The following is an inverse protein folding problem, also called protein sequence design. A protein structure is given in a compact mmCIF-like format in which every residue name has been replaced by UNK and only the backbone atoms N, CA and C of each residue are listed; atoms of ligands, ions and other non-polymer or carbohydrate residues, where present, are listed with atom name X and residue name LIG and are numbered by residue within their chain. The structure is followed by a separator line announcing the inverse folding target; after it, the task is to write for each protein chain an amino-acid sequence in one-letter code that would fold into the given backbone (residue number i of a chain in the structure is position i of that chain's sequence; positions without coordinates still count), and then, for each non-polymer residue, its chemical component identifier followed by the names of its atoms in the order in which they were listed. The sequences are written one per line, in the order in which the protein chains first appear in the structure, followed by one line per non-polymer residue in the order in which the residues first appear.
data_IF_698679646968
#
_entry.id   IF_698679646968
#
_cell.length_a   1.000
_cell.length_b   1.000
_cell.length_c   1.000
_cell.angle_alpha   90.00
_cell.angle_beta   90.00
_cell.angle_gamma   90.00
#
_symmetry.space_group_name_H-M   'P 1'
#
loop_
_entity.id
_entity.type
_entity.pdbx_description
1 polymer ?
#
# COMPACT_ATOMS: atom_id res chain seq x y z
N UNK A 1 7.28 -28.52 6.26
CA UNK A 1 6.13 -27.65 6.02
C UNK A 1 6.07 -27.06 4.94
N UNK A 2 4.56 -26.81 4.56
CA UNK A 2 4.48 -26.52 2.94
C UNK A 2 3.98 -25.22 3.26
N UNK A 3 4.88 -24.21 2.49
CA UNK A 3 4.36 -22.99 2.14
C UNK A 3 3.58 -23.25 1.09
N UNK A 4 2.20 -22.71 1.33
CA UNK A 4 0.93 -22.44 0.31
C UNK A 4 1.25 -21.33 -0.32
N UNK A 5 2.22 -21.81 -1.09
CA UNK A 5 1.96 -20.45 -2.70
C UNK A 5 0.92 -19.69 -2.89
N UNK A 6 0.82 -18.72 -2.56
CA UNK A 6 -0.50 -17.91 -3.16
C UNK A 6 -0.18 -17.81 -4.57
N UNK A 7 -1.09 -19.03 -5.12
CA UNK A 7 -0.87 -19.06 -6.87
C UNK A 7 -2.13 -18.04 -7.58
N UNK A 8 -2.72 -17.57 -6.76
CA UNK A 8 -3.39 -16.18 -7.23
C UNK A 8 -2.87 -15.07 -7.67
N UNK A 9 -2.79 -14.57 -8.52
CA UNK A 9 -2.52 -12.67 -8.84
C UNK A 9 -2.62 -11.78 -7.69
N UNK A 10 -1.96 -11.07 -7.38
CA UNK A 10 -2.18 -10.07 -6.08
C UNK A 10 -3.07 -9.08 -6.86
N UNK A 11 -3.97 -8.39 -5.83
CA UNK A 11 -4.85 -7.17 -6.47
C UNK A 11 -4.25 -6.05 -6.33
N UNK A 12 -3.06 -6.03 -5.35
CA UNK A 12 -2.21 -4.43 -5.07
C UNK A 12 -0.64 -4.33 -5.57
N UNK A 13 -0.01 -4.11 -6.09
CA UNK A 13 1.55 -4.42 -6.21
C UNK A 13 2.32 -3.13 -5.99
N UNK A 14 3.25 -3.02 -5.24
CA UNK A 14 4.33 -1.81 -5.36
C UNK A 14 6.08 -2.13 -4.74
N UNK A 15 7.18 -1.85 -5.85
CA UNK A 15 7.97 -2.23 -5.63
C UNK A 15 8.06 -4.39 -5.65
N UNK A 16 8.69 -4.39 -4.37
CA UNK A 16 8.26 -5.76 -3.53
C UNK A 16 7.44 -6.29 -2.82
N UNK A 17 6.25 -5.35 -2.55
CA UNK A 17 5.11 -5.39 -1.82
C UNK A 17 3.91 -6.24 -2.98
N UNK A 18 3.14 -6.85 -2.66
CA UNK A 18 2.01 -7.64 -2.99
C UNK A 18 0.66 -7.83 -1.66
N UNK A 19 -0.09 -7.51 -2.24
CA UNK A 19 -0.98 -7.54 -1.09
C UNK A 19 -2.09 -8.34 -2.03
N UNK A 20 -2.92 -8.97 -1.16
CA UNK A 20 -4.10 -10.00 -1.81
C UNK A 20 -5.41 -9.90 -0.89
N UNK A 21 -6.50 -9.34 -1.59
CA UNK A 21 -7.81 -8.65 -1.26
C UNK A 21 -8.56 -10.24 -0.71
N UNK A 22 -8.77 -11.13 0.33
CA UNK A 22 -9.21 -12.46 0.47
C UNK A 22 -10.72 -11.79 0.83
N UNK A 23 -11.14 -11.45 1.70
CA UNK A 23 -12.62 -10.82 1.97
C UNK A 23 -12.90 -9.68 3.01
N UNK A 24 -14.01 -9.12 2.67
CA UNK A 24 -14.41 -8.41 3.97
C UNK A 24 -14.56 -8.94 5.24
N UNK A 25 -14.20 -9.04 6.55
CA UNK A 25 -13.81 -8.96 7.69
C UNK A 25 -15.44 -9.14 8.28
N UNK A 26 -16.16 -8.36 8.03
CA UNK A 26 -18.00 -8.31 8.40
C UNK A 26 -18.43 -8.51 7.76
N UNK A 27 -19.12 -9.86 6.55
CA UNK A 27 -19.54 -9.37 5.57
C UNK A 27 -20.83 -9.46 6.21
N UNK A 28 -21.79 -8.33 5.18
CA UNK A 28 -22.93 -8.24 5.58
C UNK A 28 -23.26 -6.86 6.17
N UNK A 29 -22.26 -6.83 6.91
CA UNK A 29 -22.17 -5.15 8.12
C UNK A 29 -22.69 -4.04 7.00
N UNK A 30 -23.04 -3.09 7.70
CA UNK A 30 -23.71 -1.88 7.11
C UNK A 30 -23.07 -0.23 7.67
N UNK A 31 -22.32 -0.84 8.85
CA UNK A 31 -21.81 0.28 9.70
C UNK A 31 -20.74 0.74 9.45
N UNK A 32 -20.14 1.96 9.09
CA UNK A 32 -19.44 2.91 8.14
C UNK A 32 -17.60 1.47 8.41
N UNK A 33 -17.49 1.53 9.27
CA UNK A 33 -15.97 1.21 10.08
C UNK A 33 -16.65 -0.53 9.36
N UNK A 34 -16.77 -1.18 9.98
CA UNK A 34 -17.41 -2.61 9.57
C UNK A 34 -17.60 -3.23 8.45
N UNK A 35 -18.03 -2.42 7.91
CA UNK A 35 -18.54 -2.82 6.45
C UNK A 35 -16.98 -2.67 5.44
N UNK A 36 -16.56 -1.90 5.98
CA UNK A 36 -15.17 -1.53 5.32
C UNK A 36 -13.76 -2.04 5.39
N UNK A 37 -13.81 -2.95 6.96
CA UNK A 37 -12.45 -3.64 6.77
C UNK A 37 -12.27 -4.67 5.56
N UNK A 38 -11.24 -4.93 5.35
CA UNK A 38 -10.99 -6.35 4.69
C UNK A 38 -9.74 -6.95 5.49
N UNK A 39 -10.05 -8.38 5.06
CA UNK A 39 -8.89 -9.61 5.74
C UNK A 39 -7.76 -9.60 4.35
N UNK A 40 -6.78 -9.60 4.27
CA UNK A 40 -5.75 -9.42 3.32
C UNK A 40 -4.69 -10.08 3.94
N UNK A 41 -3.81 -11.09 2.59
CA UNK A 41 -2.48 -11.27 2.70
C UNK A 41 -1.60 -10.21 2.38
N UNK A 42 -0.55 -10.38 2.52
CA UNK A 42 0.67 -9.43 2.55
C UNK A 42 2.33 -10.09 2.17
N UNK A 43 1.98 -9.36 1.42
CA UNK A 43 4.12 -10.19 1.43
C UNK A 43 4.89 -9.32 0.66
N UNK A 44 6.07 -8.61 1.40
CA UNK A 44 7.01 -7.98 0.79
C UNK A 44 8.28 -8.39 0.94
N UNK A 45 8.65 -8.93 -0.71
CA UNK A 45 9.78 -9.63 -1.22
C UNK A 45 10.86 -8.91 -1.63
N UNK A 46 11.93 -9.14 -1.51
CA UNK A 46 13.12 -8.50 -1.73
C UNK A 46 14.28 -10.11 -1.94
N UNK A 47 15.71 -9.08 -2.78
CA UNK A 47 16.70 -10.17 -2.53
C UNK A 47 17.39 -10.19 -1.34
N UNK A 48 16.94 -11.97 -0.72
CA UNK A 48 17.73 -11.40 0.79
C UNK A 48 16.68 -11.58 1.69
N UNK A 49 15.38 -11.65 1.63
CA UNK A 49 14.75 -10.90 2.71
C UNK A 49 12.87 -11.42 2.30
N UNK A 50 11.90 -11.58 2.92
CA UNK A 50 10.69 -12.20 2.97
C UNK A 50 10.05 -11.74 3.91
N UNK A 51 9.09 -11.19 4.17
CA UNK A 51 8.08 -10.40 5.10
C UNK A 51 7.13 -11.03 4.67
N UNK A 52 5.73 -11.91 5.34
CA UNK A 52 4.94 -12.30 5.08
C UNK A 52 3.77 -12.18 6.50
N UNK A 53 1.99 -11.63 6.17
CA UNK A 53 0.97 -11.41 7.17
C UNK A 53 0.38 -12.33 6.12
N UNK A 54 -0.56 -13.29 6.73
CA UNK A 54 -1.71 -14.12 6.10
C UNK A 54 -2.76 -13.68 7.10
N UNK A 55 -3.86 -13.72 6.20
CA UNK A 55 -5.11 -13.36 7.07
C UNK A 55 -5.36 -12.28 7.73
N UNK A 56 -4.85 -11.36 7.65
CA UNK A 56 -4.66 -10.02 8.40
C UNK A 56 -5.87 -9.07 8.40
N UNK A 57 -6.90 -8.56 9.32
CA UNK A 57 -7.74 -7.29 9.13
C UNK A 57 -6.95 -6.18 9.73
N UNK A 58 -6.43 -5.81 8.48
CA UNK A 58 -4.68 -4.76 8.49
C UNK A 58 -5.19 -3.46 7.49
N UNK A 59 -6.74 -3.39 6.64
CA UNK A 59 -6.93 -2.87 5.99
C UNK A 59 -8.12 -2.62 5.06
N UNK A 60 -8.64 -0.82 5.26
CA UNK A 60 -9.91 -0.64 4.81
C UNK A 60 -10.19 -0.31 3.44
N UNK A 61 -11.59 -0.74 2.84
CA UNK A 61 -11.41 -0.03 1.27
C UNK A 61 -11.40 1.60 1.62
N UNK A 62 -11.60 2.51 2.67
CA UNK A 62 -12.00 3.63 2.78
C UNK A 62 -10.27 4.16 2.80
N UNK A 63 -9.51 3.51 3.12
CA UNK A 63 -7.80 3.90 2.97
C UNK A 63 -7.40 3.48 1.66
N UNK A 64 -7.65 2.56 0.55
CA UNK A 64 -7.42 2.27 -0.28
C UNK A 64 -7.94 3.26 -1.51
N UNK A 65 -8.80 3.70 -1.14
CA UNK A 65 -9.52 4.90 -2.03
C UNK A 65 -8.60 6.13 -1.46
N UNK A 66 -8.46 6.47 -0.75
CA UNK A 66 -7.72 7.79 0.08
C UNK A 66 -6.34 7.68 -0.56
N UNK A 67 -6.17 6.26 -0.90
CA UNK A 67 -4.35 6.09 -1.31
C UNK A 67 -4.51 6.01 -2.75
N UNK A 68 -5.57 5.63 -3.31
CA UNK A 68 -5.39 6.02 -5.26
C UNK A 68 -5.28 7.40 -5.46
N UNK A 69 -6.27 8.10 -4.60
CA UNK A 69 -6.48 9.31 -4.69
C UNK A 69 -5.66 10.47 -5.02
N UNK A 70 -4.66 10.23 -3.63
CA UNK A 70 -3.29 10.43 -3.63
C UNK A 70 -2.17 9.93 -4.63
N UNK A 71 -1.96 8.88 -5.11
CA UNK A 71 -1.61 8.11 -6.24
C UNK A 71 -2.08 9.27 -7.27
N UNK A 72 -2.80 9.11 -7.86
CA UNK A 72 -3.36 10.10 -8.83
C UNK A 72 -2.99 11.67 -8.86
N UNK A 73 -2.83 11.89 -7.88
CA UNK A 73 -2.51 13.40 -6.87
C UNK A 73 -1.04 13.37 -7.42
N UNK A 74 -0.33 12.16 -6.89
CA UNK A 74 0.98 12.38 -7.35
C UNK A 74 1.53 12.32 -8.88
N UNK A 75 0.75 11.69 -9.44
CA UNK A 75 0.96 11.56 -11.02
C UNK A 75 0.71 12.88 -11.68
N UNK A 76 -0.55 13.79 -11.56
CA UNK A 76 -0.82 14.94 -11.62
C UNK A 76 0.20 16.48 -11.24
N UNK A 77 0.92 15.83 -10.42
CA UNK A 77 2.29 16.82 -9.73
C UNK A 77 1.53 17.74 -8.79
N UNK A 78 0.48 17.26 -8.21
CA UNK A 78 -0.53 18.26 -7.23
C UNK A 78 -0.22 17.66 -6.15
N UNK A 79 0.36 16.71 -5.69
CA UNK A 79 1.41 16.23 -4.60
C UNK A 79 3.02 15.91 -4.72
N UNK A 80 3.64 15.86 -3.68
CA UNK A 80 5.19 15.03 -3.91
C UNK A 80 4.96 13.61 -3.37
N UNK A 81 4.07 13.49 -2.00
CA UNK A 81 3.99 12.32 -1.09
C UNK A 81 2.47 11.92 -1.39
N UNK A 82 2.52 10.53 -1.69
CA UNK A 82 1.00 9.59 -1.58
C UNK A 82 1.57 8.61 -1.27
N UNK A 83 0.68 8.80 0.70
CA UNK A 83 1.16 7.85 1.76
C UNK A 83 -0.44 7.31 1.77
N UNK A 84 -0.85 5.66 2.01
CA UNK A 84 -1.53 4.60 3.12
C UNK A 84 -1.78 5.23 4.21
N UNK A 85 -3.06 5.46 3.86
CA UNK A 85 -3.18 6.35 5.19
C UNK A 85 -4.04 4.88 6.31
N UNK A 86 -3.23 4.06 6.29
CA UNK A 86 -3.55 2.95 7.53
C UNK A 86 -3.62 2.84 9.09
N UNK A 87 -5.24 2.52 9.23
CA UNK A 87 -5.40 2.71 10.47
C UNK A 87 -4.41 1.76 11.59
N UNK A 88 -4.38 0.70 11.05
CA UNK A 88 -3.22 -0.87 11.72
C UNK A 88 -2.15 -0.38 11.42
N UNK A 89 -1.32 -0.55 12.16
CA UNK A 89 0.07 0.08 12.20
C UNK A 89 1.10 -1.49 11.19
N UNK A 90 -0.04 -2.17 10.84
CA UNK A 90 0.51 -3.71 10.37
C UNK A 90 1.66 -3.28 9.01
N UNK A 91 0.89 -2.06 8.25
CA UNK A 91 1.68 -1.70 6.78
C UNK A 91 1.75 -0.15 6.82
N UNK A 92 2.47 0.17 6.34
CA UNK A 92 2.66 1.55 5.93
C UNK A 92 3.50 1.58 4.46
N UNK A 93 2.45 2.74 3.72
CA UNK A 93 3.93 2.55 2.17
C UNK A 93 3.83 3.97 1.94
N UNK A 94 4.94 4.45 1.66
CA UNK A 94 4.54 5.43 1.11
C UNK A 94 5.61 5.69 -0.21
N UNK A 95 4.98 6.42 -1.47
CA UNK A 95 5.36 6.75 -2.30
C UNK A 95 5.10 8.17 -2.67
N UNK A 96 6.91 8.78 -2.95
CA UNK A 96 7.15 9.96 -2.67
C UNK A 96 7.98 10.50 -4.07
N UNK A 97 7.94 11.35 -4.94
CA UNK A 97 8.92 12.09 -5.60
C UNK A 97 9.80 12.85 -5.02
N UNK A 98 11.01 12.49 -5.17
CA UNK A 98 12.06 13.10 -4.31
C UNK A 98 12.98 13.77 -5.33
N UNK A 99 13.24 15.38 -5.02
CA UNK A 99 13.97 16.17 -5.62
C UNK A 99 14.30 16.32 -7.15
N UNK A 100 14.40 17.48 -7.85
CA UNK A 100 15.16 18.00 -8.68
C UNK A 100 16.33 18.09 -8.91
N UNK A 101 17.15 17.64 -8.24
CA UNK A 101 19.04 18.29 -8.03
C UNK A 101 19.47 17.97 -8.91
N UNK A 102 20.55 18.92 -9.17
CA UNK A 102 21.79 18.85 -10.44
C UNK A 102 22.61 17.15 -9.64
N UNK A 103 22.43 16.67 -11.45
CA UNK A 103 23.22 15.35 -10.98
C UNK A 103 24.48 15.52 -11.01
N UNK A 104 25.10 16.38 -10.74
CA UNK A 104 26.78 16.72 -10.61
C UNK A 104 26.97 16.47 -9.04
N UNK A 105 26.11 16.46 -7.38
CA UNK A 105 25.97 16.54 -6.66
C UNK A 105 25.39 15.25 -6.06
N UNK A 106 24.67 14.26 -6.99
CA UNK A 106 24.26 12.99 -6.11
C UNK A 106 24.99 11.83 -6.94
N UNK A 107 26.06 11.78 -7.01
CA UNK A 107 26.51 10.51 -7.15
C UNK A 107 27.32 9.91 -6.01
N UNK A 108 26.69 10.61 -5.15
CA UNK A 108 26.86 9.77 -3.34
C UNK A 108 25.86 9.28 -2.81
N UNK A 109 24.61 9.72 -3.45
CA UNK A 109 23.33 8.87 -3.30
C UNK A 109 22.69 8.69 -4.41
N UNK A 110 22.06 7.50 -5.08
CA UNK A 110 21.18 7.38 -5.85
C UNK A 110 19.47 7.01 -5.36
N UNK A 111 19.21 7.21 -4.24
CA UNK A 111 17.95 7.04 -3.76
C UNK A 111 17.30 9.07 -3.83
N UNK A 112 18.07 9.89 -3.89
CA UNK A 112 17.74 11.36 -3.54
C UNK A 112 17.07 12.02 -5.02
N UNK A 113 16.80 10.83 -6.24
CA UNK A 113 16.07 11.67 -7.06
C UNK A 113 14.96 10.53 -7.84
N UNK A 114 13.73 11.09 -8.38
CA UNK A 114 13.12 10.07 -8.71
C UNK A 114 11.97 9.83 -8.26
N UNK A 115 11.58 8.91 -8.53
CA UNK A 115 9.67 8.12 -7.55
C UNK A 115 9.83 6.80 -6.54
N UNK A 116 9.62 6.57 -5.62
CA UNK A 116 10.48 5.85 -4.21
C UNK A 116 9.09 5.37 -3.67
N UNK A 117 9.42 4.32 -3.29
CA UNK A 117 8.31 3.47 -2.25
C UNK A 117 9.03 2.95 -1.03
N UNK A 118 8.47 3.63 0.10
CA UNK A 118 9.44 3.07 1.25
C UNK A 118 7.97 2.42 1.83
N UNK A 119 8.22 1.36 2.19
CA UNK A 119 7.27 -0.10 2.57
C UNK A 119 7.82 -0.48 3.98
N UNK A 120 7.24 -0.64 5.04
CA UNK A 120 6.97 -1.10 6.06
C UNK A 120 6.11 -1.82 6.80
N UNK A 121 6.28 -3.23 7.17
CA UNK A 121 5.31 -4.41 7.15
C UNK A 121 5.92 -4.86 8.39
N UNK A 122 4.83 -5.25 9.56
CA UNK A 122 5.14 -6.54 10.63
C UNK A 122 3.93 -6.64 10.93
N UNK A 123 3.60 -7.67 11.70
CA UNK A 123 2.47 -8.27 12.51
C UNK A 123 3.12 -7.97 14.25
N UNK A 124 4.33 -7.39 14.25
CA UNK A 124 4.66 -7.38 15.90
C UNK A 124 5.61 -5.63 15.69
N UNK A 125 4.83 -5.03 15.93
CA UNK A 125 5.12 -3.52 15.67
C UNK A 125 6.01 -3.08 16.81
N UNK A 126 5.83 -3.83 17.88
CA UNK A 126 7.15 -3.52 19.28
C UNK A 126 8.60 -4.01 18.97
N UNK A 127 8.71 -5.54 18.66
CA UNK A 127 9.34 -6.06 18.68
C UNK A 127 10.63 -6.03 17.33
N UNK A 128 9.81 -5.75 16.47
CA UNK A 128 10.19 -6.22 14.98
C UNK A 128 10.01 -4.97 13.85
N UNK A 129 10.57 -4.56 13.29
CA UNK A 129 10.83 -3.48 12.00
C UNK A 129 11.19 -4.00 10.63
N UNK A 130 10.32 -3.88 9.99
CA UNK A 130 11.36 -4.18 8.26
C UNK A 130 10.38 -2.53 7.67
N UNK A 131 11.90 -2.02 7.47
CA UNK A 131 11.33 -1.26 6.39
C UNK A 131 11.92 -1.31 4.72
N UNK A 132 11.39 -1.51 3.43
CA UNK A 132 12.02 -1.67 2.32
C UNK A 132 11.54 -0.15 1.31
N UNK A 133 12.82 -0.30 0.59
CA UNK A 133 12.85 0.90 0.04
C UNK A 133 12.63 0.62 -1.62
N UNK A 134 12.04 0.86 -2.52
CA UNK A 134 11.96 0.62 -4.01
C UNK A 134 12.02 1.84 -4.97
N UNK A 135 12.76 1.84 -5.55
CA UNK A 135 12.92 2.81 -6.85
C UNK A 135 11.99 2.67 -7.91
N UNK A 136 10.75 3.85 -8.23
CA UNK A 136 9.79 3.38 -8.96
C UNK A 136 9.81 4.46 -10.11
N UNK A 137 8.90 4.14 -11.15
CA UNK A 137 8.67 5.41 -12.18
C UNK A 137 6.83 5.50 -12.66
N UNK A 138 6.89 6.44 -13.16
CA UNK A 138 5.66 7.06 -13.14
C UNK A 138 4.95 5.91 -13.74
N UNK A 139 4.94 5.04 -14.43
CA UNK A 139 4.28 3.53 -15.09
C UNK A 139 3.92 2.93 -14.05
N UNK A 140 4.78 2.83 -12.65
CA UNK A 140 4.52 1.87 -11.62
C UNK A 140 3.10 2.74 -10.80
N UNK A 141 3.57 3.94 -10.92
CA UNK A 141 2.37 4.71 -9.73
C UNK A 141 0.95 4.72 -10.64
N UNK A 142 1.13 4.61 -12.27
CA UNK A 142 -0.14 4.42 -13.06
C UNK A 142 -0.81 3.05 -12.40
N UNK A 143 -0.15 1.96 -12.78
CA UNK A 143 -0.19 0.60 -12.37
C UNK A 143 -0.85 0.68 -11.13
N UNK A 144 -0.09 0.58 -9.59
CA UNK A 144 -1.32 0.88 -8.30
C UNK A 144 -2.29 1.41 -8.48
N UNK A 145 -2.44 2.74 -9.50
CA UNK A 145 -3.21 3.48 -9.62
C UNK A 145 -4.72 2.36 -9.50
N UNK A 146 -4.76 2.05 -10.88
CA UNK A 146 -5.44 1.32 -11.49
C UNK A 146 -5.54 -0.44 -10.82
N UNK A 147 -4.72 -1.04 -10.45
CA UNK A 147 -4.85 -1.73 -9.76
C UNK A 147 -5.54 -1.44 -8.18
N UNK A 148 -5.83 -0.28 -7.88
CA UNK A 148 -6.12 0.11 -6.37
C UNK A 148 -8.05 0.52 -7.19
N UNK A 149 -8.14 1.30 -8.44
CA UNK A 149 -9.29 1.22 -8.89
C UNK A 149 -10.12 -0.19 -8.76
N UNK A 150 -9.44 -0.93 -9.48
CA UNK A 150 -9.80 -2.47 -10.02
C UNK A 150 -10.20 -3.41 -8.53
N UNK A 151 -9.58 -3.44 -7.19
CA UNK A 151 -9.78 -3.33 -5.95
C UNK A 151 -11.44 -2.54 -5.44
N UNK A 152 -11.23 -1.48 -5.79
CA UNK A 152 -12.32 -0.76 -5.44
C UNK A 152 -13.39 -1.44 -6.06
N UNK A 153 -13.70 -1.60 -7.02
CA UNK A 153 -14.57 -1.98 -8.09
C UNK A 153 -15.63 -3.15 -7.67
N UNK A 154 -14.14 -4.27 -7.42
CA UNK A 154 -14.67 -5.31 -6.16
C UNK A 154 -15.31 -5.37 -4.95
N UNK A 155 -14.71 -4.36 -4.32
CA UNK A 155 -14.93 -4.06 -2.53
C UNK A 155 -15.52 -2.83 -2.81
N UNK A 156 -16.44 -1.88 -3.47
CA UNK A 156 -16.59 -1.02 -2.83
C UNK A 156 -16.67 0.00 -1.54
N UNK A 157 -16.22 1.13 -1.19
CA UNK A 157 -16.75 1.88 -0.08
C UNK A 157 -18.01 1.48 0.53
N UNK A 158 -18.25 1.08 1.39
CA UNK A 158 -19.62 1.39 1.93
C UNK A 158 -20.21 2.44 3.24
N UNK A 159 -21.17 3.27 2.64
CA UNK A 159 -21.71 4.30 3.67
C UNK A 159 -20.62 5.43 3.83
N UNK A 160 -20.95 6.18 4.91
CA UNK A 160 -20.27 7.76 4.92
C UNK A 160 -19.58 7.83 6.24
N UNK A 161 -18.43 8.49 6.59
CA UNK A 161 -17.61 8.28 7.75
C UNK A 161 -18.67 9.11 8.69
N UNK A 162 -18.76 9.16 10.15
CA UNK A 162 -19.52 9.21 11.20
C UNK A 162 -19.22 10.49 11.05
N UNK A 163 -20.03 11.99 11.38
CA UNK A 163 -19.64 13.39 11.00
C UNK A 163 -18.23 13.27 12.55
N UNK A 164 -17.86 13.67 12.52
CA UNK A 164 -17.24 14.43 13.73
C UNK A 164 -17.60 15.10 14.43
N UNK A 165 -17.91 14.84 15.70
CA UNK A 165 -18.53 16.13 16.91
C UNK A 165 -17.60 17.17 17.22
#
# INVERSE_FOLDING_TARGET
MCHLRIETTPEIRVGGLSVWIRRRQFPGATEYYDANWLIVDIACEVSGAVVRLDNEPCLMTTELAGWRDRCADLLAGATTIAELPAMEPYLSVVIERRGTGDAKTTASRPWRVGIWAKVRVSSDNVTQFHEFQFPLDESDVERVTNELSAALDRYPVHGAPPRRE
#
